data_IF_711950368383
#
_entry.id   IF_711950368383
#
_cell.length_a   1.000
_cell.length_b   1.000
_cell.length_c   1.000
_cell.angle_alpha   90.00
_cell.angle_beta   90.00
_cell.angle_gamma   90.00
#
_symmetry.space_group_name_H-M   'P 1'
#
loop_
_entity.id
_entity.type
_entity.pdbx_description
1 polymer ?
#
# COMPACT_ATOMS: atom_id res chain seq x y z
N UNK A 1 -16.94 1.55 3.76
CA UNK A 1 -16.90 1.56 5.32
C UNK A 1 -15.43 0.54 5.32
N UNK A 2 -14.69 1.28 5.37
CA UNK A 2 -13.04 0.55 5.54
C UNK A 2 -12.94 0.19 6.76
N UNK A 3 -13.48 -1.12 7.48
CA UNK A 3 -12.86 -1.59 8.93
C UNK A 3 -11.58 -1.47 9.20
N UNK A 4 -10.81 -0.88 9.29
CA UNK A 4 -9.55 -1.25 9.99
C UNK A 4 -9.80 -2.10 11.60
N UNK A 5 -9.32 -3.17 11.63
CA UNK A 5 -8.95 -4.00 12.33
C UNK A 5 -7.77 -3.01 13.51
N UNK A 6 -8.83 -2.34 14.14
CA UNK A 6 -7.98 -2.15 15.40
C UNK A 6 -8.26 -2.75 16.65
N UNK A 7 -7.30 -2.21 17.52
CA UNK A 7 -7.04 -2.53 19.01
C UNK A 7 -7.89 -0.96 19.90
N UNK A 8 -8.98 -1.24 19.74
CA UNK A 8 -9.27 0.10 21.05
C UNK A 8 -8.60 0.24 22.59
N UNK A 9 -7.74 1.06 22.45
CA UNK A 9 -7.28 1.43 24.34
C UNK A 9 -8.55 2.57 24.51
N UNK A 10 -9.42 2.28 25.19
CA UNK A 10 -10.04 3.13 26.76
C UNK A 10 -9.39 3.26 27.72
N UNK A 11 -9.42 4.23 27.96
CA UNK A 11 -9.38 5.38 29.35
C UNK A 11 -11.28 5.50 30.25
N UNK A 12 -10.36 5.60 31.25
CA UNK A 12 -11.92 6.20 32.73
C UNK A 12 -12.29 7.73 31.47
N UNK A 13 -13.27 7.87 31.31
CA UNK A 13 -13.41 9.50 30.63
C UNK A 13 -13.04 10.45 31.75
N UNK A 14 -13.01 10.59 32.86
CA UNK A 14 -12.90 11.30 34.05
C UNK A 14 -11.50 11.54 33.73
N UNK A 15 -10.53 10.59 33.51
CA UNK A 15 -9.46 10.99 33.50
C UNK A 15 -8.28 11.13 32.19
N UNK A 16 -9.39 11.47 31.04
CA UNK A 16 -8.83 11.65 29.86
C UNK A 16 -8.17 12.43 29.40
N UNK A 17 -7.24 12.64 28.70
CA UNK A 17 -6.39 13.90 28.43
C UNK A 17 -7.23 14.57 27.50
N UNK A 18 -8.31 13.90 26.71
CA UNK A 18 -9.22 14.71 26.15
C UNK A 18 -10.35 15.57 26.85
N UNK A 19 -10.54 15.71 28.17
CA UNK A 19 -11.39 16.21 28.83
C UNK A 19 -10.99 17.69 28.84
N UNK A 20 -11.91 18.59 28.60
CA UNK A 20 -11.71 20.06 28.10
C UNK A 20 -12.60 20.84 29.02
N UNK A 21 -12.27 22.11 30.08
CA UNK A 21 -13.27 22.86 30.44
C UNK A 21 -14.11 23.55 29.02
N UNK A 22 -13.93 23.42 28.08
CA UNK A 22 -14.56 24.06 26.79
C UNK A 22 -15.82 23.15 26.28
N UNK A 23 -16.16 22.05 27.15
CA UNK A 23 -17.02 21.53 26.50
C UNK A 23 -18.46 21.31 27.47
N UNK A 24 -19.30 21.39 26.45
CA UNK A 24 -20.63 22.00 26.38
C UNK A 24 -21.30 21.14 27.13
N UNK A 25 -21.45 19.39 27.34
CA UNK A 25 -22.16 18.56 28.13
C UNK A 25 -21.60 18.35 29.30
N UNK A 26 -22.34 18.04 30.82
CA UNK A 26 -22.12 17.63 32.03
C UNK A 26 -22.17 16.31 32.29
N UNK A 27 -21.84 15.75 31.29
CA UNK A 27 -22.03 13.98 31.61
C UNK A 27 -20.76 13.56 30.74
N UNK A 28 -19.91 12.72 31.54
CA UNK A 28 -18.76 12.12 30.94
C UNK A 28 -19.10 10.82 30.13
N UNK A 29 -18.38 10.31 29.23
CA UNK A 29 -19.07 9.04 28.99
C UNK A 29 -17.79 8.00 30.09
N UNK A 30 -18.49 7.16 30.48
CA UNK A 30 -17.61 6.07 31.25
C UNK A 30 -16.16 5.71 31.04
N UNK A 31 -16.13 5.29 29.30
CA UNK A 31 -14.92 5.19 29.06
C UNK A 31 -14.69 5.64 27.70
N UNK A 32 -13.44 6.25 27.30
CA UNK A 32 -12.83 7.03 25.81
C UNK A 32 -12.13 6.51 24.80
N UNK A 33 -12.19 6.83 24.10
CA UNK A 33 -10.71 6.25 23.02
C UNK A 33 -9.76 7.13 23.24
N UNK A 34 -8.70 6.35 23.51
CA UNK A 34 -7.28 6.80 23.78
C UNK A 34 -6.43 6.42 22.87
N UNK A 35 -6.33 5.61 22.33
CA UNK A 35 -5.58 5.45 20.72
C UNK A 35 -6.72 4.56 20.14
N UNK A 36 -6.73 4.80 18.81
CA UNK A 36 -7.68 3.74 17.51
C UNK A 36 -6.37 3.14 16.57
N UNK A 37 -5.31 3.78 17.25
CA UNK A 37 -3.75 3.10 16.58
C UNK A 37 -3.13 3.03 17.61
N UNK A 38 -3.23 2.07 18.53
CA UNK A 38 -1.87 1.40 19.40
C UNK A 38 -1.14 0.95 18.62
N UNK A 39 0.24 0.62 18.48
CA UNK A 39 1.15 -0.09 17.24
C UNK A 39 1.36 -1.33 17.85
N UNK A 40 0.19 -2.10 17.75
CA UNK A 40 0.13 -3.72 18.59
C UNK A 40 -0.29 -4.68 17.46
N UNK A 41 -0.02 -4.79 16.55
CA UNK A 41 0.11 -5.27 15.50
C UNK A 41 1.36 -5.29 14.20
N UNK A 42 2.57 -4.50 14.51
CA UNK A 42 3.67 -5.00 13.94
C UNK A 42 3.99 -6.57 13.61
N UNK A 43 3.94 -6.60 12.10
CA UNK A 43 4.35 -8.00 11.54
C UNK A 43 5.89 -8.67 12.59
N UNK A 44 5.20 -9.65 13.27
CA UNK A 44 6.72 -10.29 14.48
C UNK A 44 8.03 -10.22 13.26
N UNK A 45 8.81 -9.67 13.74
CA UNK A 45 10.17 -9.52 13.09
C UNK A 45 11.40 -9.93 14.13
N UNK A 46 12.56 -10.88 13.80
CA UNK A 46 13.49 -11.37 14.20
C UNK A 46 14.24 -10.33 13.81
N UNK A 47 15.18 -10.34 14.80
CA UNK A 47 16.47 -9.13 14.46
C UNK A 47 15.77 -7.87 12.97
N UNK A 48 14.69 -7.92 12.91
CA UNK A 48 14.30 -6.66 12.01
C UNK A 48 13.98 -7.19 10.52
N UNK A 49 14.14 -8.45 10.62
CA UNK A 49 13.76 -9.51 9.59
C UNK A 49 12.32 -9.71 9.65
N UNK A 50 11.59 -9.75 8.87
CA UNK A 50 10.42 -9.51 8.88
C UNK A 50 10.21 -11.64 9.10
N UNK A 51 9.19 -11.59 10.22
CA UNK A 51 8.78 -13.72 9.77
C UNK A 51 8.02 -14.25 8.87
N UNK A 52 7.51 -13.34 8.50
CA UNK A 52 6.39 -13.93 7.24
C UNK A 52 6.83 -14.13 6.32
N UNK A 53 6.59 -14.66 5.21
CA UNK A 53 6.75 -15.15 3.96
C UNK A 53 6.38 -14.00 2.87
N UNK A 54 7.02 -13.88 1.57
CA UNK A 54 6.35 -13.06 0.02
C UNK A 54 6.04 -11.33 0.87
N UNK A 55 5.94 -10.38 -0.12
CA UNK A 55 6.22 -9.24 -0.25
C UNK A 55 5.00 -8.20 0.80
N UNK A 56 4.65 -7.80 1.56
CA UNK A 56 4.07 -7.12 2.35
C UNK A 56 3.15 -6.33 2.33
N UNK A 57 3.62 -5.45 1.41
CA UNK A 57 2.61 -4.77 0.53
C UNK A 57 2.55 -6.01 -0.99
N UNK A 58 1.30 -5.72 -1.54
CA UNK A 58 1.84 -6.85 -2.74
C UNK A 58 0.12 -6.36 -3.82
N UNK A 59 0.80 -6.60 -4.87
CA UNK A 59 -0.31 -6.65 -5.98
C UNK A 59 -0.57 -8.78 -6.00
N UNK A 60 -1.73 -9.04 -6.40
CA UNK A 60 -2.56 -10.62 -6.79
C UNK A 60 -3.15 -10.66 -7.29
N UNK A 61 -3.13 -11.54 -8.87
CA UNK A 61 -3.99 -11.80 -9.54
C UNK A 61 -4.59 -13.54 -8.92
N UNK A 62 -5.95 -13.31 -9.29
CA UNK A 62 -6.56 -14.52 -8.66
C UNK A 62 -7.57 -14.82 -9.63
N UNK A 63 -7.49 -16.42 -10.21
CA UNK A 63 -8.43 -16.50 -10.91
C UNK A 63 -10.11 -16.92 -10.50
N UNK A 64 -10.90 -16.00 -10.87
CA UNK A 64 -12.23 -15.95 -9.97
C UNK A 64 -13.01 -17.22 -10.06
N UNK A 65 -12.86 -17.93 -11.53
CA UNK A 65 -13.40 -19.05 -11.20
C UNK A 65 -12.69 -20.49 -10.73
N UNK A 66 -11.16 -20.20 -9.91
CA UNK A 66 -10.93 -21.39 -9.42
C UNK A 66 -10.86 -20.81 -8.35
N UNK A 67 -10.38 -19.90 -7.47
CA UNK A 67 -10.04 -19.12 -6.90
C UNK A 67 -8.39 -18.90 -6.29
N UNK A 68 -7.78 -19.79 -7.98
CA UNK A 68 -6.21 -19.46 -7.50
C UNK A 68 -5.81 -18.71 -7.63
N UNK A 69 -4.06 -18.17 -6.84
CA UNK A 69 -3.64 -17.27 -7.29
C UNK A 69 -2.47 -17.50 -8.59
N UNK A 70 -2.84 -16.75 -9.56
CA UNK A 70 -1.97 -16.44 -10.79
C UNK A 70 -0.57 -16.20 -10.37
N UNK A 71 -0.24 -14.97 -9.87
CA UNK A 71 0.87 -14.58 -9.69
C UNK A 71 0.51 -13.62 -8.16
N UNK A 72 1.70 -13.64 -7.56
CA UNK A 72 1.74 -11.85 -6.47
C UNK A 72 3.02 -11.71 -6.98
N UNK A 73 3.14 -10.09 -6.71
CA UNK A 73 4.29 -9.16 -6.97
C UNK A 73 4.45 -8.28 -6.05
N UNK A 74 5.51 -7.83 -5.41
CA UNK A 74 5.31 -6.44 -4.63
C UNK A 74 4.77 -5.63 -5.10
N UNK A 75 4.17 -4.39 -4.60
CA UNK A 75 3.50 -3.12 -4.51
C UNK A 75 4.66 -2.16 -4.35
N UNK A 76 5.04 -1.47 -5.91
CA UNK A 76 5.97 -0.65 -6.06
C UNK A 76 7.35 -1.47 -5.09
N UNK A 77 8.68 -0.58 -4.51
CA UNK A 77 9.70 -0.99 -3.96
C UNK A 77 9.23 -0.78 -2.48
N UNK A 78 9.97 -1.69 -1.80
CA UNK A 78 10.70 -1.21 -0.52
C UNK A 78 11.31 -0.16 -0.52
N UNK A 79 12.00 1.05 0.59
CA UNK A 79 12.94 1.55 0.33
C UNK A 79 14.16 1.05 0.14
N UNK A 80 14.97 1.92 -0.24
CA UNK A 80 16.58 1.18 -0.56
C UNK A 80 17.24 0.48 0.77
N UNK A 81 17.14 1.64 2.11
CA UNK A 81 17.68 1.32 3.47
C UNK A 81 16.75 -0.07 3.58
N UNK A 82 15.50 -0.42 3.35
CA UNK A 82 14.90 -1.73 4.03
C UNK A 82 15.46 -3.02 2.84
N UNK A 83 15.18 -2.87 1.53
CA UNK A 83 15.95 -3.57 1.04
C UNK A 83 17.49 -4.26 1.73
N UNK A 84 18.02 -2.99 1.60
CA UNK A 84 19.44 -3.37 1.94
C UNK A 84 19.64 -4.01 3.59
N UNK A 85 19.06 -4.12 4.56
CA UNK A 85 19.02 -3.90 5.66
C UNK A 85 18.50 -6.39 5.17
N UNK A 86 17.49 -6.35 4.32
CA UNK A 86 17.25 -7.63 4.50
C UNK A 86 18.63 -8.35 3.66
N UNK A 87 19.05 -7.74 2.16
CA UNK A 87 20.06 -8.25 1.38
C UNK A 87 21.41 -8.58 1.98
N UNK A 88 21.86 -7.44 3.08
CA UNK A 88 23.30 -7.45 3.99
C UNK A 88 22.60 -7.82 5.40
N UNK A 89 21.81 -8.58 5.55
CA UNK A 89 21.75 -9.36 6.61
C UNK A 89 22.23 -10.59 7.78
N UNK A 90 23.21 -10.63 8.87
CA UNK A 90 23.86 -11.72 8.73
C UNK A 90 23.42 -13.28 8.78
N UNK A 91 21.72 -13.16 9.69
CA UNK A 91 21.35 -14.31 9.91
C UNK A 91 20.88 -14.79 8.11
N UNK A 92 20.99 -14.03 6.76
CA UNK A 92 20.49 -14.36 5.73
C UNK A 92 21.78 -14.74 4.86
N UNK A 93 23.16 -14.47 5.20
CA UNK A 93 24.40 -15.19 4.69
C UNK A 93 24.20 -16.30 4.08
N UNK A 94 24.36 -16.50 2.95
CA UNK A 94 24.50 -17.89 2.14
C UNK A 94 23.07 -18.31 1.57
N UNK A 95 21.62 -17.74 1.75
CA UNK A 95 20.56 -18.07 1.96
C UNK A 95 19.95 -18.01 0.43
N UNK A 96 19.82 -18.50 -0.37
CA UNK A 96 19.53 -18.39 -1.94
C UNK A 96 17.93 -17.88 -1.50
N UNK A 97 17.80 -17.17 -2.58
CA UNK A 97 16.16 -16.47 -3.35
C UNK A 97 15.51 -15.65 -2.25
N UNK A 98 16.11 -15.34 -1.35
CA UNK A 98 15.92 -14.24 -0.25
C UNK A 98 14.87 -12.95 -0.90
N UNK A 99 13.73 -13.15 -0.79
CA UNK A 99 13.18 -11.64 -1.43
C UNK A 99 13.41 -10.00 -0.79
N UNK A 100 14.24 -9.22 -1.40
CA UNK A 100 14.86 -8.06 -0.40
C UNK A 100 13.23 -7.03 -0.82
N UNK A 101 12.79 -7.23 -1.92
CA UNK A 101 11.58 -6.12 -2.63
C UNK A 101 10.39 -6.72 -1.43
N UNK A 102 10.08 -6.12 0.01
CA UNK A 102 8.84 -6.50 0.76
C UNK A 102 7.42 -5.38 0.05
N UNK A 103 8.13 -4.86 -1.02
CA UNK A 103 6.87 -3.79 -1.70
C UNK A 103 6.70 -3.14 -0.39
N UNK A 104 5.64 -1.84 -0.78
CA UNK A 104 5.07 -1.00 0.15
C UNK A 104 3.74 -1.39 0.64
N UNK A 105 3.38 -1.12 2.21
CA UNK A 105 2.04 -1.14 2.52
C UNK A 105 1.09 0.21 2.40
N UNK A 106 1.41 0.43 1.50
CA UNK A 106 0.33 1.81 0.52
C UNK A 106 -0.38 0.96 0.04
N UNK A 107 -1.89 1.23 -0.05
CA UNK A 107 -2.66 1.56 -0.77
C UNK A 107 -2.22 1.60 -2.10
N UNK A 108 -2.10 0.79 -3.43
CA UNK A 108 -2.08 1.38 -5.35
C UNK A 108 -3.61 1.69 -5.31
N UNK A 109 -3.51 2.65 -6.27
CA UNK A 109 -4.56 2.55 -7.02
C UNK A 109 -3.91 2.38 -8.14
N UNK A 110 -5.30 1.42 -8.79
CA UNK A 110 -5.39 0.36 -10.02
C UNK A 110 -6.08 0.94 -11.04
N UNK A 111 -5.79 0.38 -12.42
CA UNK A 111 -6.55 0.29 -13.22
C UNK A 111 -6.81 -0.45 -14.30
N UNK A 112 -7.39 -1.19 -14.58
CA UNK A 112 -7.58 -2.38 -15.89
C UNK A 112 -7.74 -1.66 -16.98
N UNK A 113 -6.55 -1.93 -18.15
CA UNK A 113 -7.27 -2.11 -19.38
C UNK A 113 -7.06 -3.20 -20.38
N UNK A 114 -7.63 -2.97 -21.54
CA UNK A 114 -7.73 -4.50 -22.59
C UNK A 114 -6.60 -5.36 -22.39
N UNK A 115 -5.53 -4.31 -22.18
CA UNK A 115 -4.01 -5.50 -22.24
C UNK A 115 -3.28 -5.74 -20.94
N UNK A 116 -3.02 -4.33 -20.25
CA UNK A 116 -2.27 -4.29 -18.91
C UNK A 116 -3.36 -3.70 -18.01
N UNK A 117 -2.49 -4.26 -16.69
CA UNK A 117 -2.73 -3.43 -15.32
C UNK A 117 -2.21 -2.42 -14.91
N UNK A 118 -2.59 -1.40 -14.94
CA UNK A 118 -1.77 -0.05 -14.54
C UNK A 118 -2.01 -0.09 -12.78
N UNK A 119 -0.77 0.52 -12.04
CA UNK A 119 -1.01 0.68 -10.91
C UNK A 119 0.17 1.39 -10.42
N UNK A 120 -0.42 2.38 -9.22
CA UNK A 120 0.78 3.19 -8.73
C UNK A 120 1.77 3.06 -7.75
N UNK A 121 2.40 3.50 -7.69
CA UNK A 121 3.48 2.95 -6.46
C UNK A 121 4.98 3.79 -6.31
N UNK A 122 6.00 3.40 -5.88
CA UNK A 122 7.13 3.94 -5.22
C UNK A 122 8.32 3.25 -5.93
N UNK A 123 9.33 3.39 -6.37
CA UNK A 123 10.54 3.42 -6.82
C UNK A 123 11.47 3.08 -5.61
N UNK A 124 12.84 1.70 -5.33
CA UNK A 124 13.14 2.28 -4.27
C UNK A 124 13.74 3.56 -3.75
N UNK A 125 13.79 4.43 -4.47
CA UNK A 125 14.62 5.59 -4.11
C UNK A 125 13.07 6.72 -3.65
N UNK A 126 11.93 6.02 -3.85
CA UNK A 126 10.92 6.47 -3.32
C UNK A 126 10.24 7.32 -4.65
N UNK A 127 10.81 7.57 -5.62
CA UNK A 127 10.08 8.19 -6.81
C UNK A 127 8.56 7.53 -7.28
N UNK A 128 7.76 8.21 -7.61
CA UNK A 128 6.31 8.21 -7.34
C UNK A 128 6.14 7.40 -9.02
N UNK A 129 5.89 6.77 -8.94
CA UNK A 129 5.57 5.72 -10.59
C UNK A 129 3.84 5.36 -10.76
N UNK A 130 3.51 5.15 -12.20
CA UNK A 130 2.86 4.40 -13.01
C UNK A 130 3.53 3.23 -13.22
N UNK A 131 3.12 1.88 -12.93
CA UNK A 131 3.55 0.87 -13.32
C UNK A 131 2.81 0.32 -14.25
N UNK A 132 2.99 0.06 -15.65
CA UNK A 132 1.85 -0.75 -16.48
C UNK A 132 2.52 -2.83 -16.23
N UNK A 133 1.64 -3.44 -16.06
CA UNK A 133 1.79 -4.39 -15.57
C UNK A 133 1.07 -5.28 -16.32
N UNK A 134 1.58 -7.07 -17.02
CA UNK A 134 0.96 -7.80 -17.80
C UNK A 134 0.06 -8.28 -16.53
N UNK A 135 -0.65 -8.90 -17.33
CA UNK A 135 -2.14 -9.36 -16.40
C UNK A 135 -2.14 -10.76 -16.02
N UNK A 136 -1.24 -11.46 -17.30
CA UNK A 136 -1.36 -13.50 -16.58
C UNK A 136 -0.10 -13.11 -16.27
N UNK A 137 0.87 -12.81 -16.23
CA UNK A 137 2.44 -12.74 -15.57
C UNK A 137 3.05 -11.91 -14.23
N UNK A 138 2.34 -10.82 -14.36
CA UNK A 138 2.13 -9.45 -13.06
C UNK A 138 3.86 -9.31 -13.34
N UNK A 139 4.63 -8.97 -14.68
CA UNK A 139 5.90 -8.60 -14.95
C UNK A 139 5.37 -7.29 -15.38
N UNK A 140 6.09 -6.30 -14.54
CA UNK A 140 6.41 -4.61 -15.10
C UNK A 140 6.85 -4.69 -16.48
N UNK A 141 6.23 -4.30 -17.66
CA UNK A 141 6.30 -3.87 -18.63
C UNK A 141 6.67 -2.80 -18.90
N UNK A 142 6.62 -2.11 -18.28
CA UNK A 142 6.76 -0.36 -18.43
C UNK A 142 6.51 0.42 -17.18
N UNK A 143 7.24 1.88 -17.19
CA UNK A 143 7.07 2.73 -16.37
C UNK A 143 7.08 4.36 -16.53
N UNK A 144 6.31 4.87 -16.21
CA UNK A 144 6.05 6.12 -16.35
C UNK A 144 6.14 6.93 -15.36
N UNK A 145 6.63 8.39 -15.11
CA UNK A 145 6.44 9.59 -13.75
C UNK A 145 5.35 10.30 -13.57
N UNK A 146 4.85 9.70 -12.29
CA UNK A 146 3.64 10.82 -11.89
C UNK A 146 4.49 11.56 -10.78
N UNK A 147 3.61 13.05 -10.82
CA UNK A 147 4.33 14.19 -10.04
C UNK A 147 4.29 14.04 -8.79
N UNK A 148 3.34 13.00 -7.55
CA UNK A 148 3.28 12.96 -6.43
C UNK A 148 2.32 11.50 -6.43
N UNK A 149 2.24 11.58 -4.90
CA UNK A 149 1.38 10.55 -4.63
C UNK A 149 -0.51 10.63 -4.96
N UNK A 150 -0.79 9.11 -4.62
CA UNK A 150 -2.43 8.88 -5.45
C UNK A 150 -3.24 8.88 -4.14
N UNK A 151 -4.84 9.42 -4.52
CA UNK A 151 -5.34 8.99 -3.94
C UNK A 151 -6.75 8.40 -4.85
N UNK A 152 -7.75 7.86 -4.18
CA UNK A 152 -8.97 7.67 -4.14
C UNK A 152 -9.22 6.75 -5.01
N UNK A 153 -8.21 6.65 -6.48
CA UNK A 153 -8.44 5.48 -7.12
C UNK A 153 -7.96 6.74 -9.21
N UNK A 154 -7.80 5.57 -9.98
CA UNK A 154 -7.52 5.39 -10.70
C UNK A 154 -9.10 5.08 -11.91
N UNK A 155 -9.02 5.86 -13.33
CA UNK A 155 -10.20 6.13 -13.87
C UNK A 155 -9.53 5.64 -15.70
N UNK A 156 -10.15 4.84 -16.36
CA UNK A 156 -9.51 4.52 -18.28
C UNK A 156 -10.83 5.41 -18.36
N UNK A 157 -10.45 6.28 -19.53
CA UNK A 157 -11.36 6.55 -20.50
C UNK A 157 -10.92 6.39 -22.21
N UNK A 158 -11.84 6.05 -23.17
CA UNK A 158 -11.22 6.23 -24.36
C UNK A 158 -12.18 7.07 -25.11
N UNK A 159 -11.34 8.10 -26.10
CA UNK A 159 -11.63 9.26 -26.67
C UNK A 159 -10.81 9.34 -27.82
N UNK A 160 -11.69 9.23 -29.29
CA UNK A 160 -11.06 9.04 -30.98
C UNK A 160 -10.17 7.96 -30.88
N UNK A 161 -10.11 6.97 -30.08
CA UNK A 161 -9.37 5.78 -30.50
C UNK A 161 -7.60 5.55 -29.74
N UNK A 162 -7.75 6.39 -28.71
CA UNK A 162 -7.05 6.67 -28.06
C UNK A 162 -7.41 6.23 -26.37
N UNK A 163 -6.60 5.53 -25.55
CA UNK A 163 -7.15 5.43 -24.23
C UNK A 163 -6.66 6.44 -23.44
N UNK A 164 -6.78 6.65 -22.52
CA UNK A 164 -6.60 7.81 -21.31
C UNK A 164 -6.30 6.97 -19.94
N UNK A 165 -5.48 7.72 -19.30
CA UNK A 165 -5.51 7.13 -17.78
C UNK A 165 -5.24 8.54 -16.76
N UNK A 166 -6.47 8.63 -16.71
CA UNK A 166 -7.04 9.84 -15.19
C UNK A 166 -6.05 9.16 -13.81
N UNK A 167 -5.30 10.08 -13.46
CA UNK A 167 -5.10 9.39 -12.04
C UNK A 167 -5.16 10.79 -10.90
N UNK A 168 -5.93 10.67 -9.89
CA UNK A 168 -6.24 11.34 -8.94
C UNK A 168 -4.85 11.14 -7.85
N UNK A 169 -4.45 12.78 -8.06
CA UNK A 169 -3.38 12.67 -7.14
C UNK A 169 -3.69 13.60 -5.76
N UNK A 170 -2.81 13.55 -4.74
CA UNK A 170 -3.46 14.77 -3.58
C UNK A 170 -3.49 15.75 -3.77
N UNK A 171 -2.42 16.51 -4.79
CA UNK A 171 -2.43 18.00 -5.39
C UNK A 171 -3.26 18.27 -6.65
N UNK A 172 -3.82 17.36 -7.06
CA UNK A 172 -4.97 17.87 -8.38
C UNK A 172 -5.31 16.22 -9.27
N UNK A 173 -5.20 15.90 -10.31
CA UNK A 173 -5.16 15.25 -11.52
C UNK A 173 -4.29 15.07 -12.57
N UNK A 174 -4.04 14.11 -12.88
CA UNK A 174 -2.74 13.79 -13.70
C UNK A 174 -3.39 13.20 -14.80
N UNK A 175 -3.38 13.26 -16.27
CA UNK A 175 -3.76 12.54 -17.34
C UNK A 175 -2.98 12.51 -18.52
N UNK A 176 -2.92 11.06 -18.95
CA UNK A 176 -1.96 10.14 -19.75
C UNK A 176 -2.69 9.47 -21.00
N UNK A 177 -2.31 10.13 -21.82
CA UNK A 177 -2.76 8.96 -23.31
C UNK A 177 -2.05 7.82 -23.57
N UNK A 178 -1.90 7.03 -23.61
CA UNK A 178 -1.37 5.44 -24.08
C UNK A 178 -1.65 5.83 -25.35
N UNK A 179 -0.31 5.55 -26.03
CA UNK A 179 0.14 5.68 -27.28
C UNK A 179 -0.49 4.67 -28.33
#
# INVERSE_FOLDING_TARGET
STGNCFRLQVEPGVTSRMDSPAQSGRTHSDWVAVATTVPGGGRAVLDGLPLWKGPAGRITAIDMNTGEHLWMIPNGDASQQEQDRIGNHPLLQGVEGVEVNRGRGSHSTMVASPTLLFATGQTADGAWKLFAIDKQTGERVGTVDIPGSTRYGMSSWSHEGKQYIIIQLNDGLAAMALP
#
